data_IF_371343127076
#
_entry.id   IF_371343127076
#
_cell.length_a   1.000
_cell.length_b   1.000
_cell.length_c   1.000
_cell.angle_alpha   90.00
_cell.angle_beta   90.00
_cell.angle_gamma   90.00
#
_symmetry.space_group_name_H-M   'P 1'
#
loop_
_entity.id
_entity.type
_entity.pdbx_description
1 polymer ?
#
# COMPACT_ATOMS: atom_id res chain seq x y z
N UNK A 1 -13.88 61.75 20.15
CA UNK A 1 -14.66 61.26 19.09
C UNK A 1 -14.51 60.39 18.35
N UNK A 2 -15.82 59.62 18.47
CA UNK A 2 -16.16 58.14 17.86
C UNK A 2 -16.29 58.22 16.65
N UNK A 3 -15.47 57.32 15.61
CA UNK A 3 -15.40 57.38 14.51
C UNK A 3 -16.43 55.94 14.31
N UNK A 4 -17.61 56.67 13.55
CA UNK A 4 -18.62 55.40 13.42
C UNK A 4 -18.21 54.70 11.52
N UNK A 5 -17.20 53.39 11.74
CA UNK A 5 -16.98 52.61 10.43
C UNK A 5 -18.94 52.38 9.50
N UNK A 6 -18.81 52.74 8.64
CA UNK A 6 -20.06 51.93 7.79
C UNK A 6 -20.49 50.95 7.83
N UNK A 7 -21.70 50.13 8.16
CA UNK A 7 -21.40 49.34 7.89
C UNK A 7 -21.64 48.40 6.45
N UNK A 8 -21.68 48.67 5.98
CA UNK A 8 -20.90 48.79 4.37
C UNK A 8 -19.38 48.40 3.93
N UNK A 9 -18.59 49.07 4.61
CA UNK A 9 -17.27 48.53 5.08
C UNK A 9 -17.08 47.21 5.68
N UNK A 10 -17.59 47.04 6.74
CA UNK A 10 -17.87 45.52 7.80
C UNK A 10 -18.46 44.71 6.67
N UNK A 11 -19.11 44.60 5.65
CA UNK A 11 -19.81 43.12 5.11
C UNK A 11 -19.01 43.26 3.98
N UNK A 12 -17.73 44.27 2.76
CA UNK A 12 -16.85 43.81 2.21
C UNK A 12 -15.80 42.96 2.90
N UNK A 13 -15.22 43.56 3.84
CA UNK A 13 -14.53 42.77 4.88
C UNK A 13 -14.44 41.45 5.46
N UNK A 14 -15.97 40.97 5.66
CA UNK A 14 -16.51 39.83 6.07
C UNK A 14 -16.22 38.58 4.82
N UNK A 15 -16.83 39.35 3.68
CA UNK A 15 -16.99 38.35 2.33
C UNK A 15 -15.76 38.29 2.09
N UNK A 16 -14.72 38.83 1.66
CA UNK A 16 -13.17 38.84 1.78
C UNK A 16 -12.32 37.93 2.66
N UNK A 17 -12.86 37.85 3.85
CA UNK A 17 -12.12 36.66 5.21
C UNK A 17 -13.26 35.47 4.91
N UNK A 18 -14.68 35.78 4.34
CA UNK A 18 -14.58 34.09 3.87
C UNK A 18 -14.56 33.63 2.04
N UNK A 19 -13.51 34.55 1.35
CA UNK A 19 -12.93 33.83 0.43
C UNK A 19 -11.47 33.06 0.75
N UNK A 20 -10.80 33.29 1.74
CA UNK A 20 -9.80 32.48 1.99
C UNK A 20 -9.98 31.22 2.91
N UNK A 21 -11.06 30.88 3.06
CA UNK A 21 -11.37 29.49 4.09
C UNK A 21 -11.24 28.13 3.18
N UNK A 22 -11.40 28.69 1.89
CA UNK A 22 -11.05 27.11 0.79
C UNK A 22 -10.01 26.72 0.83
N UNK A 23 -9.05 26.40 1.90
CA UNK A 23 -7.72 25.67 2.02
C UNK A 23 -8.15 24.31 2.31
N UNK A 24 -8.50 23.74 1.47
CA UNK A 24 -9.20 22.08 1.51
C UNK A 24 -7.89 21.46 2.58
N UNK A 25 -7.99 21.51 3.44
CA UNK A 25 -7.14 20.92 4.13
C UNK A 25 -7.28 19.08 4.11
N UNK A 26 -6.57 18.82 3.04
CA UNK A 26 -6.28 17.58 2.70
C UNK A 26 -5.26 17.05 3.91
N UNK A 27 -5.87 15.55 4.50
CA UNK A 27 -5.15 14.94 5.55
C UNK A 27 -4.13 13.28 5.10
N UNK A 28 -4.81 12.90 3.81
CA UNK A 28 -4.04 11.83 3.17
C UNK A 28 -3.69 12.18 2.24
N UNK A 29 -3.03 11.21 1.35
CA UNK A 29 -2.27 11.32 -0.07
C UNK A 29 -3.93 11.84 -1.04
N UNK A 30 -2.99 12.27 -2.49
CA UNK A 30 -3.93 12.37 -3.39
C UNK A 30 -3.99 10.85 -4.30
N UNK A 31 -5.07 10.23 -4.42
CA UNK A 31 -5.41 8.76 -5.10
C UNK A 31 -4.21 8.88 -6.54
N UNK A 32 -4.26 7.69 -6.49
CA UNK A 32 -3.28 7.38 -7.94
C UNK A 32 -3.32 5.98 -8.60
N UNK A 33 -4.44 6.23 -9.27
CA UNK A 33 -4.77 4.64 -10.27
C UNK A 33 -3.97 3.84 -10.86
N UNK A 34 -2.37 4.54 -10.91
CA UNK A 34 -1.38 3.36 -10.87
C UNK A 34 -0.81 2.84 -10.06
N UNK A 35 -1.08 2.97 -9.01
CA UNK A 35 -0.60 2.65 -7.52
C UNK A 35 -1.61 1.96 -6.94
N UNK A 36 -2.84 1.91 -7.42
CA UNK A 36 -3.79 1.49 -7.02
C UNK A 36 -3.77 -0.32 -8.16
N UNK A 37 -3.48 -0.20 -9.62
CA UNK A 37 -3.07 -1.40 -10.37
C UNK A 37 -1.69 -1.87 -10.16
N UNK A 38 -0.90 -1.59 -9.91
CA UNK A 38 0.66 -1.61 -9.45
C UNK A 38 0.14 -2.33 -8.39
N UNK A 39 -0.60 -1.96 -7.27
CA UNK A 39 -0.87 -2.79 -6.04
C UNK A 39 -1.82 -3.80 -6.03
N UNK A 40 -2.49 -4.11 -6.75
CA UNK A 40 -3.46 -5.15 -7.01
C UNK A 40 -3.10 -6.34 -8.12
N UNK A 41 -1.76 -6.02 -9.18
CA UNK A 41 -0.72 -6.45 -9.69
C UNK A 41 -0.18 -7.61 -9.23
N UNK A 42 0.56 -6.67 -7.87
CA UNK A 42 1.54 -7.40 -7.29
C UNK A 42 1.31 -8.65 -6.33
N UNK A 43 -0.03 -7.95 -6.16
CA UNK A 43 -0.91 -8.98 -4.76
C UNK A 43 -1.15 -10.01 -5.68
N UNK A 44 -1.88 -9.80 -6.50
CA UNK A 44 -1.94 -11.01 -8.05
C UNK A 44 -0.68 -11.99 -7.91
N UNK A 45 0.63 -11.52 -8.27
CA UNK A 45 1.39 -12.03 -8.57
C UNK A 45 2.19 -12.99 -7.19
N UNK A 46 1.47 -12.05 -6.00
CA UNK A 46 1.69 -12.92 -4.62
C UNK A 46 1.09 -14.51 -4.68
N UNK A 47 -0.27 -14.00 -4.94
CA UNK A 47 -0.93 -14.75 -5.03
C UNK A 47 -0.62 -16.41 -5.80
N UNK A 48 -0.53 -15.82 -7.04
CA UNK A 48 0.02 -16.83 -8.17
C UNK A 48 1.10 -17.66 -7.93
N UNK A 49 1.72 -16.90 -7.01
CA UNK A 49 2.99 -17.29 -6.64
C UNK A 49 2.81 -19.25 -5.54
N UNK A 50 2.07 -18.55 -4.16
CA UNK A 50 1.59 -19.91 -4.01
C UNK A 50 0.60 -20.28 -4.49
N UNK A 51 0.05 -20.40 -5.46
CA UNK A 51 -1.28 -21.24 -6.27
C UNK A 51 -0.28 -22.20 -7.03
N UNK A 52 0.65 -21.66 -8.14
CA UNK A 52 1.96 -22.30 -8.84
C UNK A 52 2.65 -23.15 -8.24
N UNK A 53 2.88 -23.07 -6.59
CA UNK A 53 3.87 -23.75 -5.73
C UNK A 53 3.04 -24.89 -5.26
N UNK A 54 1.53 -24.87 -4.48
CA UNK A 54 0.44 -26.19 -4.76
C UNK A 54 0.60 -26.67 -6.03
N UNK A 55 0.81 -26.70 -6.92
CA UNK A 55 0.30 -27.69 -8.57
C UNK A 55 1.75 -28.26 -8.21
N UNK A 56 2.70 -27.69 -7.71
CA UNK A 56 3.70 -28.28 -7.94
C UNK A 56 4.40 -29.87 -6.57
N UNK A 57 4.71 -31.43 -6.80
CA UNK A 57 5.39 -31.99 -5.68
C UNK A 57 5.96 -31.07 -4.70
N UNK A 58 6.07 -31.36 -3.90
CA UNK A 58 6.50 -30.95 -2.38
C UNK A 58 7.87 -31.12 -2.55
N UNK A 59 8.60 -32.28 -2.92
CA UNK A 59 9.82 -32.12 -3.10
C UNK A 59 10.86 -31.10 -4.43
N UNK A 60 9.50 -30.75 -5.17
CA UNK A 60 9.98 -29.92 -6.19
C UNK A 60 9.86 -28.75 -5.80
N UNK A 61 9.02 -28.08 -5.00
CA UNK A 61 9.10 -26.82 -4.68
C UNK A 61 10.28 -25.89 -3.95
N UNK A 62 11.01 -25.74 -4.74
CA UNK A 62 12.73 -25.64 -4.24
C UNK A 62 12.24 -24.09 -3.56
N UNK A 63 12.87 -23.50 -2.95
CA UNK A 63 13.22 -21.87 -2.81
C UNK A 63 14.04 -21.60 -4.06
N UNK A 64 15.22 -22.51 -4.71
CA UNK A 64 16.00 -22.12 -6.03
C UNK A 64 15.45 -21.90 -7.11
N UNK A 65 13.89 -23.05 -7.27
CA UNK A 65 13.26 -22.84 -8.61
C UNK A 65 11.82 -21.74 -8.39
N UNK A 66 11.92 -21.41 -7.45
CA UNK A 66 10.75 -20.17 -7.26
C UNK A 66 11.51 -18.58 -6.65
N UNK A 67 12.59 -18.73 -6.92
CA UNK A 67 12.95 -17.46 -5.96
C UNK A 67 12.79 -15.81 -6.94
N UNK A 68 13.18 -16.23 -8.00
CA UNK A 68 12.82 -15.02 -9.14
C UNK A 68 11.70 -14.82 -8.88
N UNK A 69 10.91 -15.48 -9.04
CA UNK A 69 9.32 -14.70 -8.52
C UNK A 69 8.72 -13.69 -7.18
N UNK A 70 10.24 -14.53 -5.96
CA UNK A 70 10.23 -14.07 -5.13
C UNK A 70 11.24 -12.51 -4.92
N UNK A 71 11.96 -12.45 -5.91
CA UNK A 71 12.33 -11.61 -6.35
C UNK A 71 11.89 -10.47 -6.94
N UNK A 72 10.86 -10.40 -8.13
CA UNK A 72 10.32 -9.79 -8.49
C UNK A 72 9.27 -9.06 -7.79
N UNK A 73 8.44 -9.93 -7.23
CA UNK A 73 7.39 -9.36 -6.07
C UNK A 73 8.22 -8.09 -4.85
N UNK A 74 9.14 -8.78 -4.29
CA UNK A 74 9.98 -7.68 -3.39
C UNK A 74 10.26 -6.32 -4.10
N UNK A 75 10.42 -6.81 -5.47
CA UNK A 75 11.04 -5.42 -6.32
C UNK A 75 9.67 -4.31 -6.61
N UNK A 76 8.55 -4.95 -6.46
CA UNK A 76 7.54 -4.51 -6.74
C UNK A 76 6.83 -3.78 -5.36
N UNK A 77 6.99 -4.79 -4.10
CA UNK A 77 6.83 -3.79 -2.79
C UNK A 77 7.78 -2.56 -2.31
N UNK A 78 8.84 -3.05 -2.96
CA UNK A 78 9.78 -2.08 -2.63
C UNK A 78 9.36 -0.06 -3.48
N UNK A 79 8.79 -1.30 -4.61
CA UNK A 79 8.77 0.30 -5.98
C UNK A 79 7.28 1.11 -5.32
N UNK A 80 6.25 0.02 -4.84
CA UNK A 80 5.29 0.66 -4.34
C UNK A 80 5.48 1.16 -2.72
N UNK A 81 6.38 1.15 -2.03
CA UNK A 81 7.07 1.91 -0.89
C UNK A 81 7.59 3.34 -1.12
N UNK A 82 8.70 3.06 -2.53
CA UNK A 82 9.60 4.05 -2.93
C UNK A 82 8.28 5.36 -3.21
N UNK A 83 7.29 4.94 -3.96
CA UNK A 83 6.55 5.99 -4.51
C UNK A 83 5.65 6.06 -3.65
N UNK A 84 5.18 5.70 -2.50
CA UNK A 84 4.44 6.39 -1.46
C UNK A 84 5.16 7.48 -0.64
N UNK A 85 6.62 6.99 0.10
CA UNK A 85 7.03 8.03 0.60
C UNK A 85 7.60 9.07 -0.24
N UNK A 86 7.53 9.29 -1.57
CA UNK A 86 7.63 10.51 -2.37
C UNK A 86 6.14 11.20 -1.97
N UNK A 87 5.08 10.73 -1.42
CA UNK A 87 3.62 11.31 -1.51
C UNK A 87 3.15 11.98 -0.54
N UNK A 88 3.07 13.40 0.02
CA UNK A 88 2.88 14.37 1.18
C UNK A 88 1.80 13.52 1.94
N UNK A 89 1.43 12.97 3.36
CA UNK A 89 0.48 12.72 4.44
C UNK A 89 0.39 11.58 4.30
N UNK A 90 1.55 10.50 3.64
CA UNK A 90 1.37 9.08 3.66
C UNK A 90 1.62 7.89 4.84
N UNK A 91 1.65 8.71 5.97
CA UNK A 91 2.61 8.13 7.13
C UNK A 91 1.71 6.68 7.04
N UNK A 92 0.58 6.82 7.37
CA UNK A 92 -0.08 5.25 7.32
C UNK A 92 -0.28 4.13 6.56
N UNK A 93 -0.02 4.64 4.84
CA UNK A 93 0.53 4.01 3.85
C UNK A 93 1.73 3.13 4.11
N UNK A 94 2.56 3.99 4.84
CA UNK A 94 3.79 3.47 4.91
C UNK A 94 4.25 2.79 6.27
N UNK A 95 3.38 2.37 7.24
CA UNK A 95 2.82 1.41 8.67
C UNK A 95 2.50 0.27 7.86
N UNK A 96 1.62 0.62 6.31
CA UNK A 96 0.76 -0.99 6.01
C UNK A 96 1.80 -1.18 4.96
N UNK A 97 2.22 -0.89 4.15
CA UNK A 97 3.50 -1.25 3.54
C UNK A 97 4.97 -1.96 3.96
N UNK A 98 5.13 -1.36 5.04
CA UNK A 98 6.20 -1.78 6.16
C UNK A 98 5.40 -3.02 6.66
N UNK A 99 4.79 -3.05 7.01
CA UNK A 99 4.09 -4.35 7.62
C UNK A 99 4.06 -5.69 6.75
N UNK A 100 3.16 -5.60 5.29
CA UNK A 100 3.25 -6.09 3.86
C UNK A 100 4.55 -6.68 4.05
N UNK A 101 5.86 -5.83 3.50
CA UNK A 101 6.98 -6.00 3.55
C UNK A 101 7.59 -6.74 4.57
N UNK A 102 7.46 -6.68 5.95
CA UNK A 102 8.53 -7.56 7.03
C UNK A 102 7.65 -9.16 6.57
N UNK A 103 6.10 -9.18 6.08
CA UNK A 103 5.70 -10.79 6.12
C UNK A 103 6.05 -11.40 4.56
N UNK A 104 6.71 -10.64 3.78
CA UNK A 104 7.01 -11.42 2.86
C UNK A 104 8.54 -11.53 2.87
N UNK A 105 9.23 -10.65 3.51
CA UNK A 105 10.31 -11.06 3.69
C UNK A 105 10.62 -12.19 4.72
N UNK A 106 9.91 -12.28 5.48
CA UNK A 106 9.69 -13.41 6.54
C UNK A 106 9.25 -14.44 5.79
N UNK A 107 8.46 -14.35 5.14
CA UNK A 107 7.84 -15.67 4.03
C UNK A 107 8.87 -16.39 3.43
N UNK A 108 9.49 -15.26 2.50
CA UNK A 108 10.78 -15.56 1.78
C UNK A 108 11.83 -16.64 2.42
N UNK A 109 11.56 -15.46 3.80
CA UNK A 109 13.06 -16.14 4.67
C UNK A 109 12.90 -17.58 5.14
N UNK A 110 11.11 -17.82 5.60
CA UNK A 110 11.22 -18.85 6.07
C UNK A 110 11.36 -20.23 4.59
N UNK A 111 10.83 -20.17 3.59
CA UNK A 111 11.47 -20.63 2.60
C UNK A 111 12.72 -20.95 1.74
N UNK A 112 13.46 -19.67 1.91
CA UNK A 112 15.21 -20.33 1.81
C UNK A 112 15.44 -20.96 2.42
N UNK A 113 15.45 -20.80 4.19
CA UNK A 113 15.81 -22.13 5.10
C UNK A 113 15.57 -23.12 5.36
N UNK A 114 14.01 -23.30 4.91
CA UNK A 114 13.50 -25.09 4.84
C UNK A 114 13.63 -25.44 3.62
N UNK A 115 13.74 -24.81 2.60
CA UNK A 115 14.44 -25.15 1.07
C UNK A 115 12.84 -25.55 0.07
N UNK A 116 11.67 -26.06 0.78
CA UNK A 116 10.76 -26.70 0.64
C UNK A 116 9.52 -26.02 1.63
N UNK A 117 7.88 -26.03 0.80
CA UNK A 117 6.98 -25.90 1.65
C UNK A 117 6.06 -27.16 1.53
N UNK A 118 5.63 -27.41 2.78
CA UNK A 118 4.12 -27.90 2.62
C UNK A 118 2.85 -27.56 2.17
N UNK A 119 2.15 -28.25 1.78
CA UNK A 119 0.64 -27.76 1.26
C UNK A 119 0.31 -26.79 2.02
N UNK A 120 -0.07 -27.21 3.34
CA UNK A 120 -0.33 -25.92 5.33
C UNK A 120 0.73 -24.74 5.43
N UNK A 121 1.67 -24.69 5.00
CA UNK A 121 2.93 -23.96 4.87
C UNK A 121 2.21 -22.77 3.90
N UNK A 122 2.44 -23.33 2.69
CA UNK A 122 1.68 -22.65 1.49
C UNK A 122 0.53 -21.92 1.30
N UNK A 123 -0.06 -22.77 2.07
CA UNK A 123 -1.99 -21.69 2.26
C UNK A 123 -1.88 -20.66 3.05
N UNK A 124 -1.19 -21.05 4.51
CA UNK A 124 -0.78 -20.29 5.68
C UNK A 124 -0.03 -18.98 4.99
N UNK A 125 1.26 -18.86 4.52
CA UNK A 125 1.65 -17.59 3.73
C UNK A 125 0.73 -17.31 2.77
N UNK A 126 -0.15 -17.95 1.80
CA UNK A 126 -0.94 -17.24 0.81
C UNK A 126 -2.27 -16.47 1.38
N UNK A 127 -2.53 -16.96 2.62
CA UNK A 127 -3.92 -16.22 3.50
C UNK A 127 -2.88 -15.25 3.96
N UNK A 128 -2.11 -15.35 4.98
CA UNK A 128 -1.42 -14.21 5.67
C UNK A 128 -1.02 -13.47 5.12
N UNK A 129 -0.29 -13.26 3.06
CA UNK A 129 0.39 -12.31 2.73
C UNK A 129 -1.20 -11.61 1.74
N UNK A 130 -2.22 -12.58 1.57
CA UNK A 130 -3.57 -11.64 1.32
C UNK A 130 -4.26 -10.40 2.28
N UNK A 131 -4.25 -10.81 3.43
CA UNK A 131 -4.53 -10.17 4.57
C UNK A 131 -3.34 -9.36 4.96
N UNK A 132 -2.39 -8.78 3.90
CA UNK A 132 -1.38 -7.69 4.20
C UNK A 132 -1.65 -6.89 3.00
N UNK A 133 -1.81 -7.46 1.72
CA UNK A 133 -2.00 -6.86 0.63
C UNK A 133 -3.56 -6.20 0.51
N UNK A 134 -4.51 -6.78 1.15
CA UNK A 134 -6.04 -6.10 1.05
C UNK A 134 -5.93 -4.37 1.75
N UNK A 135 -5.71 -4.81 3.28
CA UNK A 135 -5.87 -3.52 3.59
C UNK A 135 -4.95 -2.32 2.56
N UNK A 136 -3.96 -2.41 2.07
CA UNK A 136 -3.23 -1.69 1.03
C UNK A 136 -3.65 -1.13 0.01
N UNK A 137 -4.78 -1.79 -0.74
CA UNK A 137 -5.37 -2.32 -1.71
C UNK A 137 -6.67 -0.88 -0.77
N UNK A 138 -7.08 -1.33 -0.37
CA UNK A 138 -8.58 -1.02 0.31
C UNK A 138 -7.81 0.52 0.64
N UNK A 139 -6.94 1.12 1.19
CA UNK A 139 -6.22 2.33 1.74
C UNK A 139 -6.28 3.21 0.16
N UNK A 140 -5.39 3.24 -0.87
CA UNK A 140 -5.35 3.62 -1.86
C UNK A 140 -6.71 3.49 -2.37
N UNK A 141 -7.90 2.97 -2.93
CA UNK A 141 -9.31 2.37 -3.25
C UNK A 141 -9.85 3.66 -2.72
N UNK A 142 -10.18 3.95 -1.41
CA UNK A 142 -10.27 4.59 -0.70
C UNK A 142 -10.41 6.16 -0.62
N UNK A 143 -8.97 6.22 -1.39
CA UNK A 143 -8.56 8.10 -1.75
C UNK A 143 -9.12 8.32 -3.06
N UNK A 144 -9.86 7.75 -3.26
CA UNK A 144 -11.56 8.24 -5.05
C UNK A 144 -12.12 8.98 -4.19
#
# INVERSE_FOLDING_TARGET
MRRIIPAQKISVFLMLAFMITSCRVMLVPEYSAALEDQIANTAKATDKLYIDMLDVPVNKRTYHDLNERYNEIEVEINSIQLKNEARPKNGDFLVIIKNLKDAFAEAKKYHKDHNTLTDGEAIAYQATLAGFWKPLYIAEKALK
#
